data_IF_343484190739
#
_entry.id   IF_343484190739
#
_cell.length_a   1.000
_cell.length_b   1.000
_cell.length_c   1.000
_cell.angle_alpha   90.00
_cell.angle_beta   90.00
_cell.angle_gamma   90.00
#
_symmetry.space_group_name_H-M   'P 1'
#
loop_
_entity.id
_entity.type
_entity.pdbx_description
1 polymer ?
#
# COMPACT_ATOMS: atom_id res chain seq x y z
N UNK A 1 10.59 25.32 69.76
CA UNK A 1 10.08 23.99 68.62
C UNK A 1 10.30 24.93 67.22
N UNK A 2 11.62 25.10 66.72
CA UNK A 2 11.45 26.13 65.69
C UNK A 2 10.95 25.32 64.44
N UNK A 3 9.24 25.47 64.07
CA UNK A 3 9.07 25.24 62.54
C UNK A 3 9.68 25.95 61.78
N UNK A 4 10.28 24.89 60.75
CA UNK A 4 11.31 25.59 59.68
C UNK A 4 10.32 26.25 58.83
N UNK A 5 10.68 27.18 58.95
CA UNK A 5 10.20 28.02 57.70
C UNK A 5 10.19 27.50 56.17
N UNK A 6 9.53 26.84 55.79
CA UNK A 6 9.83 26.07 54.23
C UNK A 6 9.99 27.60 53.27
N UNK A 7 10.67 27.51 52.69
CA UNK A 7 11.40 28.32 51.61
C UNK A 7 10.17 28.29 50.42
N UNK A 8 9.35 29.19 50.46
CA UNK A 8 7.98 28.62 49.25
C UNK A 8 8.82 29.62 48.41
N UNK A 9 9.44 30.57 47.94
CA UNK A 9 10.16 31.08 47.17
C UNK A 9 11.43 29.89 46.46
N UNK A 10 12.08 28.80 47.26
CA UNK A 10 12.38 28.17 46.37
C UNK A 10 11.98 26.92 46.20
N UNK A 11 10.63 26.62 46.59
CA UNK A 11 9.73 25.52 46.44
C UNK A 11 9.04 25.99 45.00
N UNK A 12 8.65 27.22 45.02
CA UNK A 12 7.75 27.57 43.53
C UNK A 12 8.49 27.71 42.36
N UNK A 13 9.49 28.28 42.32
CA UNK A 13 10.52 27.66 41.22
C UNK A 13 10.56 26.36 41.25
N UNK A 14 11.32 25.82 41.97
CA UNK A 14 11.09 24.39 41.23
C UNK A 14 9.46 23.78 40.88
N UNK A 15 9.31 23.83 41.46
CA UNK A 15 7.72 23.38 41.47
C UNK A 15 7.65 23.67 39.99
N UNK A 16 7.76 25.32 39.29
CA UNK A 16 7.41 25.56 38.01
C UNK A 16 8.34 25.09 36.79
N UNK A 17 9.74 24.66 37.45
CA UNK A 17 10.44 23.90 36.93
C UNK A 17 9.93 22.06 36.14
N UNK A 18 9.40 21.80 37.60
CA UNK A 18 8.79 20.40 37.17
C UNK A 18 7.72 20.44 36.08
N UNK A 19 6.61 21.72 36.38
CA UNK A 19 5.70 21.18 34.93
C UNK A 19 6.04 21.74 33.92
N UNK A 20 7.11 22.78 33.73
CA UNK A 20 7.42 23.06 32.76
C UNK A 20 8.05 21.76 31.45
N UNK A 21 9.13 21.03 32.54
CA UNK A 21 9.75 19.99 31.74
C UNK A 21 8.76 18.66 31.64
N UNK A 22 7.42 18.63 32.14
CA UNK A 22 6.57 17.69 32.13
C UNK A 22 5.77 18.11 30.64
N UNK A 23 5.13 19.23 30.51
CA UNK A 23 4.42 19.73 29.38
C UNK A 23 5.48 19.91 27.95
N UNK A 24 7.02 20.44 28.26
CA UNK A 24 7.99 19.94 27.09
C UNK A 24 8.24 18.99 26.70
N UNK A 25 7.96 17.73 28.00
CA UNK A 25 8.26 16.54 27.63
C UNK A 25 6.47 15.82 26.89
N UNK A 26 5.75 16.00 27.42
CA UNK A 26 4.31 15.25 26.37
C UNK A 26 3.98 16.70 25.03
N UNK A 27 4.53 17.34 25.07
CA UNK A 27 4.11 18.39 23.76
C UNK A 27 5.61 18.00 22.61
N UNK A 28 6.49 17.42 23.31
CA UNK A 28 7.78 16.18 22.35
C UNK A 28 7.12 15.18 22.12
N UNK A 29 6.38 14.23 22.96
CA UNK A 29 6.00 13.08 21.96
C UNK A 29 4.84 12.77 21.63
N UNK A 30 3.83 14.20 21.62
CA UNK A 30 3.06 14.44 21.05
C UNK A 30 3.46 14.29 19.91
N UNK A 31 4.44 15.29 19.12
CA UNK A 31 5.07 15.85 18.18
C UNK A 31 6.05 14.46 17.32
N UNK A 32 6.48 13.68 18.04
CA UNK A 32 6.89 12.46 17.59
C UNK A 32 6.47 11.74 17.09
N UNK A 33 4.73 11.26 17.80
CA UNK A 33 4.08 10.34 17.17
C UNK A 33 3.37 11.02 15.75
N UNK A 34 3.09 12.49 16.30
CA UNK A 34 2.50 12.80 14.69
C UNK A 34 3.71 12.93 13.65
N UNK A 35 5.19 13.16 13.64
CA UNK A 35 5.80 12.88 12.86
C UNK A 35 5.56 11.57 12.28
N UNK A 36 5.60 10.45 12.97
CA UNK A 36 5.79 9.14 12.64
C UNK A 36 4.73 8.28 11.87
N UNK A 37 3.46 8.92 12.83
CA UNK A 37 2.28 9.27 11.50
C UNK A 37 2.19 9.39 10.42
N UNK A 38 2.68 10.89 9.93
CA UNK A 38 3.12 11.92 8.56
C UNK A 38 3.40 10.69 7.49
N UNK A 39 5.16 10.29 8.10
CA UNK A 39 5.75 9.32 7.06
C UNK A 39 5.12 8.11 7.07
N UNK A 40 4.17 7.13 7.84
CA UNK A 40 3.27 6.59 7.74
C UNK A 40 2.16 6.83 6.44
N UNK A 41 1.57 7.44 6.65
CA UNK A 41 0.90 8.18 5.71
C UNK A 41 0.81 8.39 4.66
N UNK A 42 2.44 9.21 4.05
CA UNK A 42 3.00 9.63 2.89
C UNK A 42 3.71 8.30 2.21
N UNK A 43 3.58 7.08 2.86
CA UNK A 43 4.18 5.51 2.45
C UNK A 43 2.88 5.05 1.62
N UNK A 44 2.10 4.77 2.64
CA UNK A 44 0.44 4.32 2.59
C UNK A 44 0.25 5.01 1.12
N UNK A 45 0.15 6.56 1.00
CA UNK A 45 -0.33 7.11 -0.27
C UNK A 45 0.62 6.58 -1.20
N UNK A 46 1.95 6.82 -1.57
CA UNK A 46 2.63 6.20 -2.52
C UNK A 46 2.72 4.67 -2.74
N UNK A 47 2.36 3.69 -2.11
CA UNK A 47 2.29 2.56 -1.87
C UNK A 47 0.38 2.25 -3.01
N UNK A 48 -0.32 3.01 -2.09
CA UNK A 48 -1.76 3.10 -3.31
C UNK A 48 -1.45 4.00 -4.31
N UNK A 49 -0.79 4.65 -5.03
CA UNK A 49 -0.50 5.33 -6.19
C UNK A 49 0.19 4.26 -7.24
N UNK A 50 0.78 3.11 -6.33
CA UNK A 50 1.43 2.11 -7.74
C UNK A 50 0.53 1.10 -7.16
N UNK A 51 -0.29 0.59 -6.69
CA UNK A 51 -1.43 -0.20 -6.94
C UNK A 51 -2.61 0.48 -7.91
N UNK A 52 -2.80 1.57 -8.19
CA UNK A 52 -3.20 1.97 -9.32
C UNK A 52 -2.79 1.87 -10.85
N UNK A 53 -1.09 2.00 -10.57
CA UNK A 53 -0.97 1.82 -11.72
C UNK A 53 -0.60 0.56 -12.24
N UNK A 54 -0.75 -0.70 -11.30
CA UNK A 54 -1.14 -2.34 -11.33
C UNK A 54 -2.13 -2.41 -11.69
N UNK A 55 -3.16 -1.50 -10.91
CA UNK A 55 -4.85 -1.85 -11.48
C UNK A 55 -5.38 -1.46 -13.00
N UNK A 56 -4.13 -0.27 -13.25
CA UNK A 56 -4.41 0.06 -14.84
C UNK A 56 -3.84 -0.91 -15.58
N UNK A 57 -2.85 -1.72 -15.20
CA UNK A 57 -2.36 -2.32 -15.96
C UNK A 57 -2.93 -4.03 -16.30
N UNK A 58 -3.98 -4.64 -15.18
CA UNK A 58 -4.67 -5.52 -15.29
C UNK A 58 -6.32 -5.21 -15.97
N UNK A 59 -6.32 -3.74 -15.66
CA UNK A 59 -7.85 -3.08 -16.92
C UNK A 59 -7.43 -3.48 -18.22
N UNK A 60 -6.29 -3.22 -18.52
CA UNK A 60 -6.16 -3.58 -20.02
C UNK A 60 -6.30 -4.71 -20.86
N UNK A 61 -6.38 -5.79 -19.81
CA UNK A 61 -7.07 -7.11 -19.98
C UNK A 61 -8.27 -6.90 -20.57
N UNK A 62 -9.17 -6.42 -19.75
CA UNK A 62 -10.68 -6.00 -19.42
C UNK A 62 -11.17 -5.47 -20.98
N UNK A 63 -10.28 -4.49 -20.99
CA UNK A 63 -10.69 -3.81 -22.49
C UNK A 63 -11.10 -4.75 -23.81
N UNK A 64 -9.45 -5.51 -23.48
CA UNK A 64 -9.15 -6.82 -24.89
C UNK A 64 -10.53 -7.67 -25.05
N UNK A 65 -11.32 -7.73 -23.79
CA UNK A 65 -12.91 -8.76 -23.90
C UNK A 65 -13.98 -8.31 -24.36
N UNK A 66 -14.02 -6.40 -24.14
CA UNK A 66 -15.23 -5.99 -24.75
C UNK A 66 -15.34 -5.77 -26.28
N UNK A 67 -14.42 -5.83 -26.74
CA UNK A 67 -13.94 -6.13 -28.30
C UNK A 67 -15.47 -6.76 -29.12
N UNK A 68 -16.42 -5.87 -29.05
CA UNK A 68 -18.22 -6.56 -29.81
C UNK A 68 -17.76 -7.75 -30.92
N UNK A 69 -17.69 -8.75 -30.56
CA UNK A 69 -17.98 -9.78 -31.31
C UNK A 69 -19.06 -9.97 -32.50
N UNK A 70 -18.06 -9.69 -33.66
CA UNK A 70 -18.54 -9.00 -34.73
C UNK A 70 -17.25 -8.03 -35.75
N UNK A 71 -16.54 -7.61 -34.60
CA UNK A 71 -15.15 -6.46 -35.09
C UNK A 71 -14.12 -7.10 -34.62
N UNK A 72 -14.02 -8.46 -35.07
CA UNK A 72 -12.72 -9.21 -34.53
C UNK A 72 -11.37 -9.16 -35.70
N UNK A 73 -12.20 -8.77 -36.58
CA UNK A 73 -11.30 -8.58 -37.92
C UNK A 73 -10.73 -7.64 -38.36
N UNK A 74 -10.78 -6.58 -37.19
CA UNK A 74 -9.84 -5.28 -37.44
C UNK A 74 -8.57 -4.87 -36.35
N UNK A 75 -8.21 -5.88 -34.98
CA UNK A 75 -7.05 -6.02 -34.28
C UNK A 75 -6.66 -6.54 -34.91
N UNK A 76 -5.26 -6.47 -35.90
CA UNK A 76 -4.15 -7.27 -36.29
C UNK A 76 -4.08 -8.24 -35.59
N UNK A 77 -3.63 -9.37 -35.34
CA UNK A 77 -3.13 -10.90 -34.16
C UNK A 77 -1.98 -10.14 -33.63
N UNK A 78 -1.18 -9.84 -34.56
CA UNK A 78 -0.22 -8.84 -34.26
C UNK A 78 -0.30 -7.94 -33.02
N UNK A 79 -2.04 -7.38 -32.90
CA UNK A 79 -1.71 -6.10 -31.91
C UNK A 79 -1.89 -7.06 -30.55
N UNK A 80 -2.66 -8.03 -30.75
CA UNK A 80 -3.19 -8.82 -29.60
C UNK A 80 -1.68 -9.59 -28.83
N UNK A 81 -0.76 -9.94 -29.64
CA UNK A 81 0.19 -10.47 -28.89
C UNK A 81 1.41 -9.32 -28.91
N UNK A 82 1.54 -8.34 -29.21
CA UNK A 82 2.48 -6.96 -28.48
C UNK A 82 1.32 -6.80 -27.17
N UNK A 83 0.29 -6.51 -27.24
CA UNK A 83 -0.31 -6.03 -25.88
C UNK A 83 -0.18 -6.75 -25.05
N UNK A 84 -0.44 -8.29 -25.15
CA UNK A 84 0.22 -9.02 -24.09
C UNK A 84 1.37 -9.28 -23.78
N UNK A 85 2.55 -9.62 -24.83
CA UNK A 85 3.24 -9.14 -24.13
C UNK A 85 4.66 -7.96 -23.44
N UNK A 86 3.72 -6.78 -23.23
CA UNK A 86 3.61 -5.96 -22.95
C UNK A 86 3.12 -5.73 -21.54
N UNK A 87 2.00 -6.32 -21.33
CA UNK A 87 1.58 -6.02 -20.18
C UNK A 87 2.05 -7.62 -19.17
N UNK A 88 2.88 -8.55 -19.99
CA UNK A 88 3.54 -9.93 -19.54
C UNK A 88 4.88 -8.60 -18.84
N UNK A 89 5.39 -7.85 -19.41
CA UNK A 89 6.52 -7.32 -19.36
C UNK A 89 6.51 -6.19 -18.13
N UNK A 90 5.09 -5.15 -18.14
CA UNK A 90 4.84 -4.08 -17.48
C UNK A 90 4.83 -4.85 -16.22
N UNK A 91 4.06 -5.37 -15.68
CA UNK A 91 3.14 -6.57 -14.26
C UNK A 91 4.84 -6.96 -13.88
N UNK A 92 5.28 -7.82 -14.55
CA UNK A 92 6.87 -8.24 -13.80
C UNK A 92 8.08 -7.03 -13.77
N UNK A 93 8.16 -5.83 -14.05
CA UNK A 93 8.79 -4.68 -14.14
C UNK A 93 8.06 -3.98 -12.76
N UNK A 94 6.54 -3.49 -12.81
CA UNK A 94 6.17 -3.44 -11.69
C UNK A 94 6.35 -4.52 -10.23
N UNK A 95 6.27 -5.41 -10.13
CA UNK A 95 6.39 -6.48 -9.58
C UNK A 95 7.96 -6.37 -8.53
N UNK A 96 8.94 -6.05 -9.59
CA UNK A 96 10.14 -6.16 -9.52
C UNK A 96 10.45 -4.90 -8.38
N UNK A 97 9.94 -3.34 -8.95
CA UNK A 97 10.04 -2.62 -8.18
C UNK A 97 9.41 -2.16 -7.08
N UNK A 98 8.39 -2.79 -6.31
CA UNK A 98 7.31 -2.74 -5.51
C UNK A 98 7.06 -3.54 -4.54
N UNK A 99 7.92 -4.79 -4.82
CA UNK A 99 7.76 -6.01 -4.05
C UNK A 99 8.11 -5.55 -2.73
N UNK A 100 9.50 -5.04 -2.47
CA UNK A 100 10.35 -4.67 -1.02
C UNK A 100 9.06 -3.72 -0.41
N UNK A 101 8.90 -2.67 -1.18
CA UNK A 101 7.84 -2.07 -0.56
C UNK A 101 6.54 -2.11 0.07
N UNK A 102 5.98 -3.62 -0.57
CA UNK A 102 5.02 -4.12 -0.19
C UNK A 102 5.13 -4.75 1.19
N UNK A 103 6.55 -5.56 1.09
CA UNK A 103 6.90 -6.15 2.79
C UNK A 103 7.12 -4.55 3.61
N UNK A 104 7.87 -3.66 3.35
CA UNK A 104 8.26 -2.52 3.89
C UNK A 104 6.70 -1.97 4.65
N UNK A 105 5.71 -1.41 4.02
CA UNK A 105 4.16 -1.40 4.55
C UNK A 105 3.93 -2.37 6.12
N UNK A 106 4.31 -3.41 5.50
CA UNK A 106 3.48 -4.58 6.63
C UNK A 106 4.42 -4.05 8.17
N UNK A 107 6.12 -3.60 7.95
CA UNK A 107 6.40 -2.88 9.35
C UNK A 107 6.31 -1.98 9.99
N UNK A 108 5.86 -0.90 8.83
CA UNK A 108 5.60 0.24 8.90
C UNK A 108 4.09 0.48 10.02
N UNK A 109 3.04 -0.45 9.35
CA UNK A 109 1.69 -0.28 9.83
C UNK A 109 1.35 -1.26 11.53
N UNK A 110 3.08 -1.84 11.67
CA UNK A 110 3.25 -2.41 13.39
C UNK A 110 2.30 -3.80 13.11
N UNK A 111 2.10 -4.27 11.54
CA UNK A 111 1.96 -5.73 11.42
C UNK A 111 0.31 -5.94 11.83
N UNK A 112 -0.41 -4.32 11.49
CA UNK A 112 -1.73 -4.74 10.53
C UNK A 112 -2.07 -6.15 10.43
N UNK A 113 -2.83 -6.86 10.58
CA UNK A 113 -3.48 -8.25 10.66
C UNK A 113 -3.86 -8.24 9.06
N UNK A 114 -4.99 -6.87 8.95
CA UNK A 114 -5.91 -7.04 7.53
C UNK A 114 -4.92 -6.84 6.62
N UNK A 115 -4.30 -5.75 6.87
CA UNK A 115 -2.59 -5.26 6.02
C UNK A 115 -2.14 -6.13 5.55
N UNK A 116 -1.53 -6.87 6.44
CA UNK A 116 0.04 -8.17 6.17
C UNK A 116 -0.81 -9.29 5.48
N UNK A 117 -2.35 -9.47 5.84
CA UNK A 117 -2.96 -10.55 4.49
C UNK A 117 -3.37 -10.09 3.66
N UNK A 118 -3.84 -8.84 3.17
CA UNK A 118 -3.97 -8.66 2.00
C UNK A 118 -2.67 -8.49 1.16
N UNK A 119 -1.45 -7.91 1.77
CA UNK A 119 -0.74 -7.89 1.45
C UNK A 119 0.05 -9.09 0.88
N UNK A 120 0.26 -10.26 1.56
CA UNK A 120 0.30 -11.61 1.52
C UNK A 120 -0.46 -12.24 0.17
N UNK A 121 -1.25 -11.95 0.04
CA UNK A 121 -2.60 -12.25 -0.62
C UNK A 121 -2.17 -11.79 -2.12
N UNK A 122 -1.79 -10.62 -2.32
CA UNK A 122 -1.70 -9.67 -3.60
C UNK A 122 -0.12 -10.51 -4.09
N UNK A 123 0.77 -10.42 -3.02
CA UNK A 123 2.37 -10.78 -3.38
C UNK A 123 2.01 -12.59 -3.75
N UNK A 124 1.18 -13.43 -3.38
CA UNK A 124 1.13 -14.61 -3.97
C UNK A 124 0.33 -14.50 -5.01
N UNK A 125 -0.29 -13.97 -5.67
CA UNK A 125 -1.11 -13.26 -6.53
C UNK A 125 0.44 -13.38 -7.50
N UNK A 126 1.28 -12.56 -7.34
CA UNK A 126 2.10 -11.86 -8.41
C UNK A 126 3.43 -12.82 -8.63
N UNK A 127 3.38 -13.99 -7.23
CA UNK A 127 4.24 -15.29 -7.57
C UNK A 127 3.71 -15.85 -8.62
N UNK A 128 2.22 -15.76 -8.36
CA UNK A 128 1.49 -17.23 -9.46
C UNK A 128 1.65 -16.73 -10.85
N UNK A 129 1.92 -15.63 -11.00
CA UNK A 129 2.17 -14.31 -12.30
C UNK A 129 3.57 -15.32 -12.96
N UNK A 130 4.76 -15.21 -12.24
CA UNK A 130 5.84 -15.52 -13.07
C UNK A 130 5.23 -17.23 -13.75
N UNK A 131 4.85 -18.05 -13.14
CA UNK A 131 4.42 -18.70 -13.34
C UNK A 131 3.31 -19.19 -15.03
N UNK A 132 2.72 -18.18 -14.52
CA UNK A 132 1.84 -17.99 -15.67
C UNK A 132 2.28 -17.22 -17.01
N UNK A 133 3.42 -15.98 -16.82
CA UNK A 133 4.09 -15.71 -17.54
C UNK A 133 4.82 -16.91 -18.70
N UNK A 134 5.40 -17.80 -17.98
CA UNK A 134 6.34 -19.23 -18.84
C UNK A 134 5.23 -19.81 -19.36
N UNK A 135 3.72 -19.90 -18.79
CA UNK A 135 2.91 -20.68 -19.70
C UNK A 135 2.42 -19.99 -20.48
N UNK A 136 2.03 -18.88 -21.18
CA UNK A 136 2.20 -17.92 -21.88
C UNK A 136 1.95 -18.48 -23.08
N UNK A 137 2.95 -19.34 -23.67
CA UNK A 137 3.18 -19.49 -25.02
C UNK A 137 1.98 -20.35 -25.34
N UNK A 138 1.40 -21.64 -24.30
CA UNK A 138 0.23 -22.80 -24.49
C UNK A 138 -1.07 -22.00 -23.95
N UNK A 139 -1.45 -20.78 -23.47
CA UNK A 139 -2.54 -20.19 -23.46
C UNK A 139 -3.59 -19.69 -24.36
N UNK A 140 -4.49 -19.61 -24.52
CA UNK A 140 -5.41 -19.78 -25.73
C UNK A 140 -5.91 -17.94 -25.51
N UNK A 141 -5.85 -16.95 -26.62
CA UNK A 141 -6.07 -16.05 -26.20
C UNK A 141 -7.06 -15.29 -25.40
N UNK A 142 -8.54 -16.06 -25.74
CA UNK A 142 -9.95 -15.96 -25.02
C UNK A 142 -9.37 -16.59 -23.26
N UNK A 143 -8.40 -17.49 -22.62
CA UNK A 143 -8.41 -17.87 -21.63
C UNK A 143 -7.42 -17.26 -20.95
N UNK A 144 -6.76 -15.80 -20.71
CA UNK A 144 -5.64 -15.28 -20.41
C UNK A 144 -6.40 -14.41 -18.94
N UNK A 145 -7.39 -13.88 -19.28
CA UNK A 145 -7.64 -12.93 -18.04
C UNK A 145 -7.87 -14.36 -16.85
N UNK A 146 -8.47 -15.74 -17.03
CA UNK A 146 -8.57 -16.61 -16.23
C UNK A 146 -7.49 -16.92 -15.73
N UNK A 147 -6.20 -17.28 -16.63
CA UNK A 147 -5.31 -17.88 -16.19
C UNK A 147 -4.45 -16.77 -15.28
N UNK A 148 -4.34 -15.83 -15.63
CA UNK A 148 -3.77 -14.61 -14.93
C UNK A 148 -4.90 -14.21 -13.48
N UNK A 149 -5.72 -14.77 -13.37
CA UNK A 149 -6.77 -14.46 -12.15
C UNK A 149 -7.37 -13.61 -12.22
N UNK A 150 -7.67 -12.55 -12.90
CA UNK A 150 -7.38 -10.94 -13.10
C UNK A 150 -8.23 -10.19 -12.47
N UNK A 151 -9.70 -10.90 -12.42
CA UNK A 151 -10.39 -10.12 -11.18
C UNK A 151 -10.07 -10.87 -9.86
N UNK A 152 -9.70 -12.02 -9.36
CA UNK A 152 -8.88 -12.18 -8.00
C UNK A 152 -7.92 -10.80 -8.11
N UNK A 153 -6.77 -10.85 -8.43
CA UNK A 153 -5.85 -9.76 -8.64
C UNK A 153 -6.71 -8.20 -8.57
N UNK A 154 -7.32 -7.83 -8.91
CA UNK A 154 -7.87 -6.86 -9.31
C UNK A 154 -9.09 -6.56 -7.63
N UNK A 155 -9.34 -7.66 -7.51
CA UNK A 155 -10.18 -7.53 -6.05
C UNK A 155 -8.90 -7.42 -5.13
N UNK A 156 -7.46 -8.08 -4.85
CA UNK A 156 -7.26 -8.07 -4.00
C UNK A 156 -6.36 -6.39 -4.09
N UNK A 157 -6.30 -6.03 -5.00
CA UNK A 157 -6.02 -4.37 -5.08
C UNK A 157 -6.33 -4.04 -4.50
N UNK A 158 -8.26 -4.03 -4.94
CA UNK A 158 -9.06 -3.30 -3.68
C UNK A 158 -8.91 -3.34 -2.59
N UNK A 159 -8.84 -4.38 -1.75
CA UNK A 159 -8.97 -4.69 -0.44
C UNK A 159 -7.43 -4.33 0.15
N UNK A 160 -6.35 -4.11 -0.82
CA UNK A 160 -5.63 -3.86 -0.16
C UNK A 160 -5.15 -2.21 -0.19
N UNK A 161 -5.99 -1.36 -1.43
CA UNK A 161 -6.62 -0.26 -0.99
C UNK A 161 -6.88 0.35 0.39
N UNK A 162 -8.40 -0.67 0.24
CA UNK A 162 -8.95 -0.73 1.70
C UNK A 162 -8.16 -0.59 2.95
N UNK A 163 -7.47 -1.49 2.81
CA UNK A 163 -7.04 -1.56 4.55
C UNK A 163 -5.78 -0.40 4.66
N UNK A 164 -5.04 0.16 3.63
CA UNK A 164 -4.23 1.00 3.40
C UNK A 164 -5.39 3.07 3.88
N UNK A 165 -6.40 2.77 4.03
CA UNK A 165 -7.25 3.52 4.55
C UNK A 165 -7.35 4.26 5.52
N UNK A 166 -7.19 3.84 6.98
CA UNK A 166 -6.65 3.93 7.94
C UNK A 166 -5.64 4.67 8.39
N UNK A 167 -4.45 4.18 7.61
CA UNK A 167 -3.11 4.75 7.87
C UNK A 167 -2.67 6.35 6.87
N UNK A 168 -3.98 6.17 5.94
CA UNK A 168 -4.08 7.45 5.23
C UNK A 168 -5.00 8.66 5.72
N UNK A 169 -5.62 8.28 6.74
CA UNK A 169 -6.71 8.89 6.87
C UNK A 169 -6.03 9.36 8.38
N UNK A 170 -5.46 10.64 8.36
CA UNK A 170 -4.99 11.42 10.07
C UNK A 170 -6.04 11.72 10.21
N UNK A 171 -6.77 10.88 11.20
CA UNK A 171 -7.49 11.31 12.11
C UNK A 171 -6.59 12.14 13.13
N UNK A 172 -6.72 13.70 12.84
CA UNK A 172 -6.63 14.41 14.26
C UNK A 172 -7.00 13.61 15.13
N UNK A 173 -6.21 13.16 16.27
CA UNK A 173 -6.80 12.87 17.97
C UNK A 173 -6.91 13.85 18.35
N UNK A 174 -8.52 14.29 18.86
CA UNK A 174 -9.09 14.62 19.09
C UNK A 174 -9.00 15.65 20.72
#
# INVERSE_FOLDING_TARGET
MEICTVDWKAISGLVSAIIGATVAWAISEKWRGQKASEEISKECKELWTKLDELEKLYNILDDLRELPVGLEYKSNIKDKFEIRKLFFSNVKEWTYLNLSKLEYIKVLTNNDEILVKNVDLLTSNLDSFYTQRLLQRFINDNDLQDHVKNNEVLSNIKNLKNSLVPFIKFSKST
#
